data_IF_726575905336
#
_entry.id   IF_726575905336
#
_cell.length_a   1.000
_cell.length_b   1.000
_cell.length_c   1.000
_cell.angle_alpha   90.00
_cell.angle_beta   90.00
_cell.angle_gamma   90.00
#
_symmetry.space_group_name_H-M   'P 1'
#
loop_
_entity.id
_entity.type
_entity.pdbx_description
1 polymer ?
#
# COMPACT_ATOMS: atom_id res chain seq x y z
N UNK A 1 14.62 10.54 -22.79
CA UNK A 1 13.00 9.96 -21.82
C UNK A 1 13.82 9.77 -20.50
N UNK A 2 13.65 10.23 -19.21
CA UNK A 2 14.26 10.17 -18.06
C UNK A 2 13.64 9.16 -17.04
N UNK A 3 14.37 8.34 -16.84
CA UNK A 3 14.07 7.59 -15.70
C UNK A 3 13.51 7.84 -14.64
N UNK A 4 11.91 8.03 -14.36
CA UNK A 4 11.14 8.67 -13.43
C UNK A 4 10.75 7.33 -12.30
N UNK A 5 11.79 6.25 -12.39
CA UNK A 5 10.85 5.22 -11.10
C UNK A 5 11.93 5.00 -9.85
N UNK A 6 12.66 5.89 -9.70
CA UNK A 6 13.14 6.53 -8.59
C UNK A 6 13.04 7.87 -7.52
N UNK A 7 12.46 8.65 -7.94
CA UNK A 7 11.66 9.78 -7.87
C UNK A 7 10.53 9.45 -6.56
N UNK A 8 10.59 10.26 -5.27
CA UNK A 8 9.66 10.58 -4.41
C UNK A 8 8.52 11.28 -4.99
N UNK A 9 7.61 10.93 -4.79
CA UNK A 9 5.84 11.68 -5.47
C UNK A 9 5.46 12.81 -4.46
N UNK A 10 5.68 13.97 -4.80
CA UNK A 10 4.67 14.61 -4.17
C UNK A 10 3.76 15.28 -4.12
N UNK A 11 3.16 16.07 -3.72
CA UNK A 11 1.39 16.21 -3.41
C UNK A 11 1.06 16.61 -4.81
N UNK A 12 1.97 17.53 -5.00
CA UNK A 12 1.61 18.23 -6.87
C UNK A 12 1.47 17.35 -8.16
N UNK A 13 2.15 16.12 -7.58
CA UNK A 13 2.71 15.42 -8.99
C UNK A 13 1.50 14.31 -8.60
N UNK A 14 1.27 14.34 -7.73
CA UNK A 14 0.02 12.86 -7.22
C UNK A 14 -1.25 13.79 -7.53
N UNK A 15 -1.37 14.98 -7.47
CA UNK A 15 -2.65 15.51 -7.79
C UNK A 15 -2.80 15.76 -9.73
N UNK A 16 -1.74 16.70 -9.82
CA UNK A 16 -1.87 16.40 -11.59
C UNK A 16 -1.87 15.11 -12.08
N UNK A 17 -1.57 13.68 -11.82
CA UNK A 17 -1.85 12.67 -11.91
C UNK A 17 -2.97 11.90 -11.82
N UNK A 18 -3.29 12.47 -10.45
CA UNK A 18 -5.32 12.19 -10.42
C UNK A 18 -6.22 12.75 -11.69
N UNK A 19 -5.64 14.15 -11.70
CA UNK A 19 -6.58 14.89 -12.77
C UNK A 19 -6.26 14.38 -13.87
N UNK A 20 -5.48 13.63 -14.82
CA UNK A 20 -5.14 13.49 -15.81
C UNK A 20 -5.42 11.80 -15.49
N UNK A 21 -6.15 11.18 -14.72
CA UNK A 21 -6.20 9.47 -15.13
C UNK A 21 -7.73 9.33 -14.71
N UNK A 22 -8.14 10.65 -13.79
CA UNK A 22 -9.92 10.61 -13.47
C UNK A 22 -10.56 11.23 -14.35
N UNK A 23 -9.80 12.65 -14.68
CA UNK A 23 -10.36 13.72 -15.39
C UNK A 23 -11.13 14.57 -14.34
N UNK A 24 -10.80 14.26 -13.21
CA UNK A 24 -11.98 14.87 -11.98
C UNK A 24 -10.93 15.99 -11.26
N UNK A 25 -11.62 16.71 -10.40
CA UNK A 25 -10.62 17.79 -9.58
C UNK A 25 -11.08 17.25 -8.60
N UNK A 26 -9.72 16.92 -7.22
CA UNK A 26 -9.79 16.15 -6.52
C UNK A 26 -9.56 17.24 -5.58
N UNK A 27 -10.58 17.33 -4.34
CA UNK A 27 -9.97 18.51 -3.34
C UNK A 27 -8.65 18.14 -2.91
N UNK A 28 -8.15 19.40 -2.65
CA UNK A 28 -6.68 19.45 -1.76
C UNK A 28 -6.70 18.87 -0.59
N UNK A 29 -7.85 18.86 0.57
CA UNK A 29 -8.08 18.50 1.53
C UNK A 29 -8.14 16.98 1.29
N UNK A 30 -8.35 16.19 0.45
CA UNK A 30 -8.38 14.67 0.23
C UNK A 30 -6.54 14.31 0.11
N UNK A 31 -6.15 14.92 -0.91
CA UNK A 31 -4.66 14.40 -1.12
C UNK A 31 -4.07 14.53 -0.07
N UNK A 32 -3.92 15.60 1.03
CA UNK A 32 -3.58 15.95 1.97
C UNK A 32 -3.70 14.57 3.26
N UNK A 33 -5.24 13.67 3.57
CA UNK A 33 -5.44 12.51 4.61
C UNK A 33 -4.92 11.87 3.53
N UNK A 34 -4.70 11.59 1.97
CA UNK A 34 -4.34 10.54 1.56
C UNK A 34 -3.15 10.30 1.77
N UNK A 35 -2.33 11.66 1.56
CA UNK A 35 -0.40 11.24 2.16
C UNK A 35 -0.26 11.00 3.39
N UNK A 36 -1.07 11.66 4.74
CA UNK A 36 -0.83 11.49 6.14
C UNK A 36 -1.53 10.08 6.51
N UNK A 37 -2.12 9.70 5.78
CA UNK A 37 -2.48 7.70 5.97
C UNK A 37 -1.18 6.87 4.87
N UNK A 38 -0.68 7.23 4.54
CA UNK A 38 0.45 6.66 3.26
C UNK A 38 2.25 6.90 3.60
N UNK A 39 2.36 8.13 4.10
CA UNK A 39 2.80 8.48 3.82
C UNK A 39 3.81 7.93 6.10
N UNK A 40 4.65 7.19 5.68
CA UNK A 40 5.32 6.14 6.48
C UNK A 40 6.90 7.28 7.67
N UNK A 41 7.06 7.97 6.97
CA UNK A 41 8.22 9.06 7.71
C UNK A 41 8.30 9.99 8.13
N UNK A 42 7.09 10.76 7.33
CA UNK A 42 6.32 12.12 7.85
C UNK A 42 7.32 13.04 6.66
N UNK A 43 7.66 13.05 5.81
CA UNK A 43 8.70 13.86 4.54
C UNK A 43 7.84 14.53 3.87
N UNK A 44 6.42 14.54 4.16
CA UNK A 44 5.44 14.83 3.07
C UNK A 44 5.30 14.62 1.70
N UNK A 45 6.38 13.07 1.52
CA UNK A 45 6.19 13.01 0.13
C UNK A 45 5.74 11.53 0.45
N UNK A 46 5.31 10.60 -0.90
CA UNK A 46 5.35 9.18 -1.33
C UNK A 46 6.97 8.27 -1.61
N UNK A 47 7.86 7.68 -1.25
CA UNK A 47 8.50 7.20 -1.66
C UNK A 47 7.86 6.17 -2.99
N UNK A 48 8.45 5.30 -3.42
CA UNK A 48 8.20 4.17 -3.87
C UNK A 48 7.74 2.83 -3.24
N UNK A 49 8.15 3.15 -2.37
CA UNK A 49 8.15 1.56 -1.29
C UNK A 49 6.55 2.01 -0.91
N UNK A 50 6.19 3.10 -0.32
CA UNK A 50 4.91 3.64 0.51
C UNK A 50 3.69 3.62 -0.88
N UNK A 51 4.26 4.38 -2.04
CA UNK A 51 3.08 4.02 -2.81
C UNK A 51 3.08 2.44 -3.35
N UNK A 52 3.69 2.20 -3.33
CA UNK A 52 3.27 0.05 -3.54
C UNK A 52 3.18 -0.53 -2.70
N UNK A 53 2.93 0.37 -1.08
CA UNK A 53 2.12 0.18 0.09
C UNK A 53 0.60 0.02 -0.30
N UNK A 54 0.51 1.64 -0.80
CA UNK A 54 -0.67 2.05 -1.60
C UNK A 54 -1.72 0.86 -1.85
N UNK A 55 -0.61 0.95 -3.43
CA UNK A 55 -1.14 -0.04 -4.05
C UNK A 55 -1.46 -1.68 -4.26
N UNK A 56 -0.78 -1.69 -2.84
CA UNK A 56 -1.01 -3.52 -2.24
C UNK A 56 -2.11 -3.38 -1.63
N UNK A 57 -2.26 -2.28 -0.57
CA UNK A 57 -3.26 -2.47 0.30
C UNK A 57 -4.75 -2.69 -0.32
N UNK A 58 -4.70 -2.16 -1.43
CA UNK A 58 -5.98 -2.17 -2.48
C UNK A 58 -6.28 -3.45 -2.61
N UNK A 59 -5.25 -4.73 -2.58
CA UNK A 59 -5.58 -6.26 -2.76
C UNK A 59 -6.05 -6.46 -1.55
N UNK A 60 -5.91 -6.04 -0.26
CA UNK A 60 -6.00 -6.48 0.89
C UNK A 60 -7.52 -5.94 1.78
N UNK A 61 -7.99 -4.93 1.50
CA UNK A 61 -9.13 -4.42 1.08
C UNK A 61 -10.45 -4.76 1.00
N UNK A 62 -10.25 -6.33 0.27
CA UNK A 62 -11.73 -7.03 -0.33
C UNK A 62 -11.41 -8.34 -1.44
N UNK A 63 -10.29 -8.45 -2.01
CA UNK A 63 -10.15 -9.08 -3.15
C UNK A 63 -9.14 -10.02 -2.98
N UNK A 64 -8.27 -10.23 -2.19
CA UNK A 64 -7.20 -11.16 -1.68
C UNK A 64 -8.12 -12.35 -0.69
N UNK A 65 -9.14 -13.11 -0.96
CA UNK A 65 -9.11 -13.76 -0.48
C UNK A 65 -8.29 -15.19 -0.62
N UNK A 66 -7.00 -14.64 -0.28
CA UNK A 66 -6.37 -15.83 0.10
C UNK A 66 -7.35 -16.96 1.29
N UNK A 67 -7.98 -18.18 0.90
CA UNK A 67 -8.76 -18.93 1.50
C UNK A 67 -7.41 -19.32 2.35
N UNK A 68 -7.77 -19.04 3.57
CA UNK A 68 -7.10 -19.50 4.93
C UNK A 68 -7.44 -21.09 4.69
N UNK A 69 -6.06 -21.57 4.30
CA UNK A 69 -6.66 -23.67 4.52
C UNK A 69 -6.94 -23.80 5.69
N UNK A 70 -8.81 -24.35 5.34
CA UNK A 70 -9.30 -24.83 6.10
C UNK A 70 -9.30 -26.46 6.90
N UNK A 71 -9.49 -26.99 7.80
CA UNK A 71 -9.59 -28.27 7.94
C UNK A 71 -7.92 -28.46 8.74
N UNK A 72 -7.52 -29.97 7.96
CA UNK A 72 -6.08 -30.48 8.80
C UNK A 72 -4.90 -29.48 7.85
N UNK A 73 -5.45 -28.87 6.87
CA UNK A 73 -4.43 -27.95 6.26
C UNK A 73 -4.00 -27.10 6.90
N UNK A 74 -5.19 -26.03 7.29
CA UNK A 74 -5.01 -25.15 8.39
C UNK A 74 -4.63 -25.29 9.47
N UNK A 75 -4.93 -26.89 9.99
CA UNK A 75 -4.58 -27.80 11.43
C UNK A 75 -2.68 -27.25 11.59
N UNK A 76 -2.45 -27.84 10.26
CA UNK A 76 -0.77 -28.00 10.01
C UNK A 76 -0.23 -26.69 9.73
N UNK A 77 -0.67 -25.28 9.62
CA UNK A 77 0.23 -24.58 9.42
C UNK A 77 -0.26 -23.67 10.65
N UNK A 78 -1.25 -23.89 11.26
CA UNK A 78 -1.31 -23.38 12.54
C UNK A 78 0.12 -24.09 13.47
N UNK A 79 -0.21 -25.21 13.66
CA UNK A 79 1.18 -25.68 14.26
C UNK A 79 2.32 -25.26 13.93
N UNK A 80 2.59 -24.71 13.11
CA UNK A 80 4.23 -24.62 11.88
C UNK A 80 4.42 -23.47 12.58
N UNK A 81 3.28 -22.41 12.59
CA UNK A 81 3.33 -20.85 13.19
C UNK A 81 3.44 -21.22 14.87
N UNK A 82 3.01 -21.96 15.62
CA UNK A 82 2.93 -22.18 16.88
C UNK A 82 3.95 -22.75 17.61
N UNK A 83 4.92 -23.93 16.50
CA UNK A 83 5.94 -24.82 16.52
C UNK A 83 7.07 -24.00 16.09
N UNK A 84 7.29 -23.21 15.57
CA UNK A 84 8.61 -22.83 14.70
C UNK A 84 8.51 -21.54 14.93
N UNK A 85 7.95 -20.92 15.85
CA UNK A 85 8.47 -19.24 16.35
C UNK A 85 9.83 -19.67 17.02
N UNK A 86 10.94 -18.62 16.23
CA UNK A 86 12.01 -18.66 16.60
C UNK A 86 12.01 -17.48 18.16
N UNK A 87 12.60 -18.31 19.59
CA UNK A 87 12.28 -17.11 20.52
C UNK A 87 13.50 -15.75 20.09
N UNK A 88 12.28 -14.84 19.83
CA UNK A 88 12.78 -13.81 20.23
C UNK A 88 13.66 -13.12 21.98
#
# INVERSE_FOLDING_TARGET
MTNTLNHPIDKELFARTVKITSNEDVDPYVIDVVFNLFDEDGDGKLSQNEFIGIMKDRLKRGFGKFPNPTGIDGFKNCLRKEMFKPFE
#
